data_IF_676503448941
#
_entry.id   IF_676503448941
#
_cell.length_a   1.000
_cell.length_b   1.000
_cell.length_c   1.000
_cell.angle_alpha   90.00
_cell.angle_beta   90.00
_cell.angle_gamma   90.00
#
_symmetry.space_group_name_H-M   'P 1'
#
loop_
_entity.id
_entity.type
_entity.pdbx_description
1 polymer ?
#
# COMPACT_ATOMS: atom_id res chain seq x y z
N UNK A 1 -13.13 -33.58 -55.51
CA UNK A 1 -12.61 -32.42 -55.15
C UNK A 1 -11.00 -32.51 -55.31
N UNK A 2 -10.62 -31.68 -56.27
CA UNK A 2 -9.68 -31.83 -57.01
C UNK A 2 -8.03 -31.54 -55.78
N UNK A 3 -7.29 -32.38 -56.47
CA UNK A 3 -5.95 -32.21 -55.41
C UNK A 3 -5.37 -31.12 -55.45
N UNK A 4 -5.70 -29.93 -55.98
CA UNK A 4 -5.47 -28.92 -56.30
C UNK A 4 -6.45 -27.69 -54.83
N UNK A 5 -7.69 -28.37 -54.63
CA UNK A 5 -8.45 -27.83 -53.51
C UNK A 5 -7.94 -28.47 -52.24
N UNK A 6 -7.60 -29.55 -52.15
CA UNK A 6 -7.00 -30.09 -51.52
C UNK A 6 -5.85 -29.10 -50.71
N UNK A 7 -4.91 -28.81 -51.46
CA UNK A 7 -3.64 -28.14 -51.10
C UNK A 7 -3.90 -26.99 -50.71
N UNK A 8 -4.85 -26.00 -51.45
CA UNK A 8 -5.40 -25.14 -50.94
C UNK A 8 -6.39 -24.50 -49.40
N UNK A 9 -7.17 -25.59 -49.12
CA UNK A 9 -7.38 -25.52 -48.06
C UNK A 9 -6.47 -26.13 -46.70
N UNK A 10 -5.16 -27.09 -47.31
CA UNK A 10 -4.24 -27.50 -46.38
C UNK A 10 -3.48 -26.19 -45.82
N UNK A 11 -3.03 -25.70 -46.90
CA UNK A 11 -2.34 -24.20 -46.56
C UNK A 11 -2.87 -22.88 -45.87
N UNK A 12 -4.44 -22.70 -46.03
CA UNK A 12 -5.73 -22.22 -45.38
C UNK A 12 -5.36 -22.18 -43.65
N UNK A 13 -5.20 -23.59 -43.67
CA UNK A 13 -5.48 -24.14 -42.10
C UNK A 13 -4.05 -24.43 -41.76
N UNK A 14 -3.53 -24.16 -42.01
CA UNK A 14 -1.65 -24.00 -41.45
C UNK A 14 -1.52 -22.60 -41.48
N UNK A 15 -1.85 -21.61 -42.21
CA UNK A 15 -1.76 -20.11 -42.26
C UNK A 15 -2.39 -19.65 -40.94
N UNK A 16 -3.53 -20.51 -40.54
CA UNK A 16 -4.64 -20.01 -39.33
C UNK A 16 -3.42 -20.79 -38.31
N UNK A 17 -3.60 -21.99 -37.99
CA UNK A 17 -2.60 -22.40 -37.26
C UNK A 17 -1.46 -21.54 -36.75
N UNK A 18 -0.60 -21.20 -37.86
CA UNK A 18 0.74 -20.28 -37.04
C UNK A 18 0.05 -19.37 -36.92
N UNK A 19 -1.04 -18.07 -37.27
CA UNK A 19 -1.21 -17.06 -36.84
C UNK A 19 -1.91 -17.16 -34.82
N UNK A 20 -2.78 -18.64 -34.67
CA UNK A 20 -3.73 -18.78 -33.79
C UNK A 20 -2.43 -19.07 -32.98
N UNK A 21 -1.19 -19.68 -32.95
CA UNK A 21 0.49 -19.72 -32.70
C UNK A 21 1.27 -18.73 -32.03
N UNK A 22 0.85 -17.62 -32.52
CA UNK A 22 2.38 -16.27 -32.47
C UNK A 22 1.23 -15.47 -31.10
N UNK A 23 -0.51 -15.29 -31.55
CA UNK A 23 -1.46 -14.79 -30.44
C UNK A 23 -1.27 -15.32 -29.27
N UNK A 24 -1.42 -16.78 -29.28
CA UNK A 24 -0.99 -17.38 -27.81
C UNK A 24 0.27 -17.33 -27.49
N UNK A 25 1.50 -17.26 -28.29
CA UNK A 25 2.73 -16.76 -27.31
C UNK A 25 2.89 -15.48 -26.81
N UNK A 26 2.35 -14.37 -27.95
CA UNK A 26 2.40 -13.03 -27.27
C UNK A 26 1.62 -13.15 -25.64
N UNK A 27 0.27 -13.59 -26.12
CA UNK A 27 -0.71 -13.68 -24.80
C UNK A 27 0.07 -14.33 -23.64
N UNK A 28 1.31 -15.55 -24.26
CA UNK A 28 1.86 -16.29 -22.99
C UNK A 28 3.21 -15.03 -22.51
N UNK A 29 3.78 -14.49 -23.59
CA UNK A 29 5.15 -13.52 -22.85
C UNK A 29 3.95 -12.06 -22.95
N UNK A 30 3.39 -11.82 -22.71
CA UNK A 30 2.37 -10.23 -22.23
C UNK A 30 2.00 -10.80 -20.66
N UNK A 31 2.37 -12.34 -19.87
CA UNK A 31 2.04 -12.59 -18.75
C UNK A 31 3.31 -12.30 -17.82
N UNK A 32 4.02 -12.05 -18.29
CA UNK A 32 5.65 -11.91 -17.69
C UNK A 32 6.21 -10.56 -17.11
N UNK A 33 5.26 -10.13 -16.83
CA UNK A 33 5.30 -8.79 -15.49
C UNK A 33 4.30 -9.22 -14.48
N UNK A 34 5.07 -10.48 -13.89
CA UNK A 34 4.63 -10.73 -12.58
C UNK A 34 5.36 -9.71 -11.59
N UNK A 35 4.41 -8.61 -11.23
CA UNK A 35 4.57 -7.77 -9.87
C UNK A 35 5.23 -9.15 -9.35
N UNK A 36 6.85 -8.90 -8.66
CA UNK A 36 7.45 -9.10 -7.98
C UNK A 36 6.81 -8.70 -6.43
N UNK A 37 6.41 -9.54 -5.72
CA UNK A 37 5.59 -9.68 -4.40
C UNK A 37 7.25 -9.42 -3.28
N UNK A 38 8.26 -9.15 -4.08
CA UNK A 38 9.57 -9.26 -3.16
C UNK A 38 9.95 -7.86 -3.42
N UNK A 39 9.64 -6.94 -2.51
CA UNK A 39 10.57 -5.57 -2.83
C UNK A 39 11.63 -5.90 -1.62
N UNK A 40 13.26 -5.38 -2.51
CA UNK A 40 14.87 -5.40 -2.16
C UNK A 40 14.90 -4.09 -1.22
N UNK A 41 14.80 -4.67 -0.07
CA UNK A 41 14.67 -3.49 0.70
C UNK A 41 16.71 -3.43 1.08
N UNK A 42 17.06 -2.55 0.33
CA UNK A 42 18.37 -2.08 0.68
C UNK A 42 18.74 -1.88 1.94
N UNK A 43 19.83 -0.73 2.74
CA UNK A 43 19.92 0.13 3.55
C UNK A 43 19.95 1.39 3.49
N UNK A 44 19.92 1.63 1.89
CA UNK A 44 19.72 3.19 1.22
C UNK A 44 19.10 3.04 0.94
N UNK A 45 17.98 2.66 0.60
CA UNK A 45 16.32 2.94 0.08
C UNK A 45 15.18 3.16 0.97
N UNK A 46 14.69 4.44 0.89
CA UNK A 46 13.56 4.73 1.17
C UNK A 46 12.54 3.90 1.47
N UNK A 47 12.41 4.07 3.45
CA UNK A 47 11.35 3.61 3.84
C UNK A 47 10.10 3.32 2.71
N UNK A 48 10.31 1.85 2.28
CA UNK A 48 8.85 1.73 1.49
C UNK A 48 7.54 1.64 1.84
N UNK A 49 6.18 2.50 1.52
CA UNK A 49 5.05 3.11 2.03
C UNK A 49 4.24 1.67 2.19
N UNK A 50 4.19 1.10 3.70
CA UNK A 50 3.23 0.18 3.62
C UNK A 50 1.85 -0.18 3.03
N UNK A 51 1.39 1.30 3.13
CA UNK A 51 0.32 1.85 3.23
C UNK A 51 0.40 3.21 3.11
N UNK A 52 -0.37 4.46 2.03
CA UNK A 52 -1.00 5.44 2.25
C UNK A 52 -2.65 5.53 1.69
N UNK A 53 -2.97 7.00 2.60
CA UNK A 53 -3.85 7.19 2.53
C UNK A 53 -4.13 8.66 2.45
N UNK A 54 -5.66 9.51 3.02
CA UNK A 54 -5.57 10.38 3.32
C UNK A 54 -7.01 10.99 4.30
N UNK A 55 -6.92 11.82 4.98
CA UNK A 55 -7.86 12.13 6.23
C UNK A 55 -7.62 13.29 6.46
N UNK A 56 -8.83 13.79 7.14
CA UNK A 56 -9.43 15.19 6.74
C UNK A 56 -9.42 15.77 8.19
N UNK A 57 -9.15 14.89 9.43
CA UNK A 57 -8.59 15.68 10.57
C UNK A 57 -7.75 14.36 10.83
N UNK A 58 -6.86 15.37 11.80
CA UNK A 58 -5.89 14.47 12.59
C UNK A 58 -5.68 15.45 14.46
N UNK A 59 -6.12 14.80 15.44
CA UNK A 59 -5.83 15.35 16.56
C UNK A 59 -4.79 14.91 17.89
N UNK A 60 -4.15 16.20 17.96
CA UNK A 60 -2.73 15.36 18.48
C UNK A 60 -2.41 16.11 20.18
N UNK A 61 -2.76 15.55 21.23
CA UNK A 61 -2.68 15.92 22.25
C UNK A 61 -3.22 17.47 22.40
N UNK A 62 -4.60 17.59 22.41
CA UNK A 62 -5.64 18.57 22.20
C UNK A 62 -5.40 19.60 20.69
N UNK A 63 -4.59 19.58 20.25
CA UNK A 63 -4.61 20.12 18.90
C UNK A 63 -5.29 19.71 18.12
N UNK A 64 -6.54 20.15 17.27
CA UNK A 64 -7.12 19.66 16.15
C UNK A 64 -7.26 20.22 14.90
N UNK A 65 -6.30 19.44 13.67
CA UNK A 65 -5.84 19.98 12.24
C UNK A 65 -7.33 19.31 11.46
N UNK A 66 -8.06 19.88 10.71
CA UNK A 66 -9.32 19.75 10.17
C UNK A 66 -8.52 20.22 8.43
N UNK A 67 -8.13 19.77 7.99
CA UNK A 67 -7.36 19.98 7.07
C UNK A 67 -7.26 18.38 6.04
N UNK A 68 -7.06 18.29 5.23
CA UNK A 68 -7.06 17.02 4.12
C UNK A 68 -5.58 16.82 4.50
N UNK A 69 -4.99 15.97 4.85
CA UNK A 69 -3.62 15.27 4.73
C UNK A 69 -2.86 14.11 4.68
N UNK A 70 -2.03 13.73 4.29
CA UNK A 70 -1.63 12.15 3.71
C UNK A 70 -0.86 11.73 5.14
N UNK A 71 -1.51 10.75 5.20
CA UNK A 71 -1.17 9.14 6.18
C UNK A 71 -0.30 8.43 5.46
N UNK A 72 0.67 7.53 5.86
CA UNK A 72 1.93 7.06 5.34
C UNK A 72 2.21 6.34 6.22
N UNK A 73 1.93 5.04 5.85
CA UNK A 73 2.71 3.89 7.62
C UNK A 73 3.83 3.30 6.40
N UNK A 74 5.13 3.47 7.64
CA UNK A 74 6.36 2.60 6.61
C UNK A 74 6.46 1.74 7.49
N UNK A 75 7.71 1.51 7.44
CA UNK A 75 8.52 -0.15 8.00
C UNK A 75 8.54 0.18 9.36
N UNK A 76 8.84 1.78 10.03
CA UNK A 76 9.55 1.87 11.30
C UNK A 76 8.73 3.20 11.62
N UNK A 77 7.88 3.67 10.45
CA UNK A 77 6.89 5.22 11.16
C UNK A 77 5.71 5.29 10.63
N UNK A 78 5.01 6.53 11.25
CA UNK A 78 4.01 6.48 10.46
C UNK A 78 4.03 7.94 10.47
N UNK A 79 3.99 9.01 9.20
CA UNK A 79 4.11 10.14 8.64
C UNK A 79 2.31 10.55 8.28
N UNK A 80 2.25 11.81 9.44
CA UNK A 80 1.17 12.04 8.75
C UNK A 80 1.62 13.50 8.51
N UNK A 81 0.85 14.53 7.25
CA UNK A 81 0.80 15.95 7.06
C UNK A 81 0.52 16.22 5.80
N UNK A 82 1.66 17.27 5.13
CA UNK A 82 1.43 17.31 3.42
C UNK A 82 2.68 16.57 2.33
N UNK A 83 2.55 14.93 2.42
CA UNK A 83 3.70 14.16 1.52
C UNK A 83 4.38 15.78 0.23
N UNK A 84 3.71 15.95 -0.26
CA UNK A 84 4.31 16.81 -1.41
C UNK A 84 4.57 18.14 -1.18
N UNK A 85 4.96 18.21 -0.01
CA UNK A 85 5.50 19.52 0.78
C UNK A 85 6.54 19.39 1.23
N UNK A 86 6.88 17.52 1.58
CA UNK A 86 7.95 17.34 2.61
C UNK A 86 7.96 17.90 4.23
N UNK A 87 6.17 18.43 4.76
CA UNK A 87 6.11 19.11 6.05
C UNK A 87 5.82 17.85 6.79
N UNK A 88 5.68 17.06 7.76
CA UNK A 88 5.48 16.61 8.43
C UNK A 88 4.65 16.99 9.63
N UNK A 89 3.51 16.96 9.99
CA UNK A 89 2.55 17.55 11.24
C UNK A 89 3.23 16.69 12.46
N UNK A 90 2.64 15.36 11.89
CA UNK A 90 2.90 14.12 13.14
C UNK A 90 3.89 13.32 12.64
N UNK A 91 4.82 13.04 13.52
CA UNK A 91 6.12 11.62 12.83
C UNK A 91 6.04 10.74 14.12
N UNK A 92 5.63 9.60 14.34
CA UNK A 92 5.69 8.26 14.86
C UNK A 92 6.31 7.26 14.71
N UNK A 93 6.78 7.31 15.51
CA UNK A 93 8.13 5.68 15.20
C UNK A 93 7.20 4.69 15.96
N UNK A 94 7.49 3.29 15.22
CA UNK A 94 6.80 2.57 15.26
C UNK A 94 7.00 1.88 17.06
N UNK A 95 8.36 2.09 17.45
CA UNK A 95 8.60 1.84 18.76
C UNK A 95 7.92 2.75 19.87
N UNK A 96 7.48 3.86 20.03
CA UNK A 96 6.86 4.26 21.00
C UNK A 96 5.84 4.17 20.82
N UNK A 97 4.90 3.53 19.53
CA UNK A 97 3.59 3.01 19.76
C UNK A 97 3.41 1.73 20.90
N UNK A 98 2.33 2.19 21.86
CA UNK A 98 1.71 1.47 22.80
C UNK A 98 0.74 0.70 22.35
N UNK A 99 -0.29 1.15 21.49
CA UNK A 99 -1.61 0.23 20.98
C UNK A 99 -2.49 1.03 20.02
N UNK A 100 -2.93 0.75 19.36
CA UNK A 100 -3.93 1.63 18.12
C UNK A 100 -5.53 0.71 18.13
N UNK A 101 -6.23 1.96 18.20
CA UNK A 101 -7.60 1.20 18.92
C UNK A 101 -8.58 1.96 17.45
N UNK A 102 -8.91 1.11 16.92
CA UNK A 102 -10.01 1.48 15.80
C UNK A 102 -11.47 1.61 15.89
N UNK A 103 -11.92 2.83 15.70
CA UNK A 103 -13.25 3.24 15.95
C UNK A 103 -13.78 2.92 13.98
N UNK A 104 -15.35 2.90 14.19
CA UNK A 104 -15.96 3.41 12.35
C UNK A 104 -15.66 4.23 12.09
N UNK A 105 -15.31 5.44 12.73
CA UNK A 105 -15.05 6.81 12.31
C UNK A 105 -13.76 7.62 12.61
N UNK A 106 -12.89 6.97 13.01
CA UNK A 106 -11.79 7.66 13.67
C UNK A 106 -10.94 6.10 14.00
N UNK A 107 -9.40 6.44 14.36
CA UNK A 107 -8.25 5.76 14.31
C UNK A 107 -7.86 6.25 15.40
N UNK A 108 -7.06 6.09 16.86
CA UNK A 108 -6.38 6.52 17.73
C UNK A 108 -5.52 5.77 18.20
N UNK A 109 -4.39 5.95 18.13
CA UNK A 109 -2.73 5.75 18.25
C UNK A 109 -2.38 6.12 19.41
N UNK A 110 -2.17 5.23 20.95
CA UNK A 110 -1.90 5.79 22.01
C UNK A 110 0.09 5.62 21.81
N UNK A 111 0.57 6.25 21.95
CA UNK A 111 2.19 6.67 21.89
C UNK A 111 2.76 6.91 23.48
N UNK A 112 4.08 6.74 23.75
CA UNK A 112 4.97 6.86 24.37
C UNK A 112 5.23 8.04 25.02
N UNK A 113 4.92 8.90 25.73
CA UNK A 113 5.22 10.38 25.52
C UNK A 113 6.71 10.62 26.15
N UNK A 114 6.95 11.58 26.32
CA UNK A 114 8.71 12.10 27.07
C UNK A 114 8.76 12.10 28.16
N UNK A 115 7.90 12.59 29.16
CA UNK A 115 7.78 12.32 30.95
C UNK A 115 6.79 11.26 31.26
N UNK A 116 6.55 10.40 30.67
CA UNK A 116 5.92 9.40 31.10
C UNK A 116 4.30 8.85 31.10
N UNK A 117 3.99 10.73 30.78
CA UNK A 117 2.45 10.42 29.78
C UNK A 117 2.37 9.78 28.65
N UNK A 118 1.31 9.27 28.30
CA UNK A 118 1.12 9.06 27.45
C UNK A 118 0.52 10.11 26.21
N UNK A 119 1.02 10.07 25.08
CA UNK A 119 0.40 10.55 24.05
C UNK A 119 -0.44 10.36 23.29
N UNK A 120 -1.53 10.72 22.73
CA UNK A 120 -2.45 10.13 21.48
C UNK A 120 -2.71 11.01 20.15
N UNK A 121 -2.40 10.27 18.93
CA UNK A 121 -2.75 11.10 17.68
C UNK A 121 -4.21 10.20 17.37
N UNK A 122 -5.17 11.03 17.17
CA UNK A 122 -6.65 9.90 16.22
C UNK A 122 -6.71 10.84 14.75
N UNK A 123 -7.55 9.83 14.17
CA UNK A 123 -7.31 10.27 12.83
C UNK A 123 -8.73 9.74 12.16
N UNK A 124 -9.06 10.63 11.53
CA UNK A 124 -10.57 10.88 11.29
C UNK A 124 -10.72 11.33 10.22
N UNK A 125 -12.15 11.30 9.51
CA UNK A 125 -12.65 11.71 8.05
C UNK A 125 -12.05 10.87 6.93
N UNK A 126 -11.52 9.53 6.80
CA UNK A 126 -11.70 8.97 5.69
C UNK A 126 -12.53 8.05 5.84
N UNK A 127 -12.86 6.95 4.76
CA UNK A 127 -13.87 6.26 4.94
C UNK A 127 -13.43 4.71 5.95
N UNK A 128 -14.46 4.64 6.45
CA UNK A 128 -14.38 2.87 6.89
C UNK A 128 -12.98 2.16 6.80
N UNK A 129 -13.02 1.27 5.78
CA UNK A 129 -12.56 0.67 4.51
C UNK A 129 -10.98 1.38 4.87
N UNK A 130 -10.98 2.49 4.67
CA UNK A 130 -9.62 2.94 4.72
C UNK A 130 -8.98 3.12 6.44
N UNK A 131 -9.79 3.40 7.00
CA UNK A 131 -9.59 3.48 8.62
C UNK A 131 -9.34 2.17 9.11
N UNK A 132 -9.90 1.08 8.49
CA UNK A 132 -9.37 -0.03 8.97
C UNK A 132 -8.00 -0.67 8.31
N UNK A 133 -7.85 -0.39 7.27
CA UNK A 133 -6.64 -0.85 6.99
C UNK A 133 -5.46 -0.28 7.15
N UNK A 134 -5.62 1.30 7.52
CA UNK A 134 -4.60 1.97 8.21
C UNK A 134 -4.30 1.14 9.78
N UNK A 135 -5.42 1.27 10.07
CA UNK A 135 -5.09 0.47 11.73
C UNK A 135 -4.57 -0.96 11.66
N UNK A 136 -5.07 -1.59 10.81
CA UNK A 136 -4.32 -3.10 10.38
C UNK A 136 -2.71 -3.24 10.05
N UNK A 137 -2.39 -2.19 9.31
CA UNK A 137 -1.51 -1.69 9.09
C UNK A 137 0.04 -0.90 10.26
N UNK A 138 -1.10 0.11 11.48
CA UNK A 138 -0.20 0.57 12.18
C UNK A 138 0.21 -0.78 13.36
N UNK A 139 -1.02 -1.47 13.29
CA UNK A 139 -0.89 -3.20 14.14
C UNK A 139 0.81 -3.79 13.75
N UNK A 140 0.37 -3.85 12.51
CA UNK A 140 1.43 -4.44 11.72
C UNK A 140 2.82 -4.12 12.09
N UNK A 141 3.33 -3.27 11.97
CA UNK A 141 4.29 -2.63 12.49
C UNK A 141 4.80 -1.84 13.79
N UNK A 142 3.69 -1.97 14.64
CA UNK A 142 3.76 -2.63 16.73
C UNK A 142 4.43 -4.07 16.71
N UNK A 143 3.91 -4.79 15.73
CA UNK A 143 4.02 -6.02 16.26
C UNK A 143 5.73 -7.06 15.41
N UNK A 144 5.93 -6.21 14.75
CA UNK A 144 7.36 -6.41 14.27
C UNK A 144 8.27 -5.79 15.02
N UNK A 145 8.20 -4.28 15.76
CA UNK A 145 8.59 -3.65 16.24
C UNK A 145 8.92 -4.08 17.69
N UNK A 146 7.86 -4.69 18.23
CA UNK A 146 8.37 -5.74 19.55
C UNK A 146 9.16 -6.91 19.29
N UNK A 147 9.04 -7.36 18.37
CA UNK A 147 9.83 -8.75 17.72
C UNK A 147 11.78 -8.06 17.97
N UNK A 148 11.42 -7.13 17.54
CA UNK A 148 13.20 -6.90 17.05
C UNK A 148 14.55 -6.14 18.29
#
# INVERSE_FOLDING_TARGET
>A
MGMKEAIMYLGGAMSISILLFILAFYALAGRKEGKSDVVSIGPQHFDVPLWQGKVKEVVHDDNVHTTEMDVIVYSKSIFMGFASQGFPFVNINAEDIIRVQYHRHSVSIIIKGVDGQSGYVTVKGAGEKALLQFARKVEFIINRAKKS
#
